data_IF_198714900128
#
_entry.id   IF_198714900128
#
_cell.length_a   1.000
_cell.length_b   1.000
_cell.length_c   1.000
_cell.angle_alpha   90.00
_cell.angle_beta   90.00
_cell.angle_gamma   90.00
#
_symmetry.space_group_name_H-M   'P 1'
#
loop_
_entity.id
_entity.type
_entity.pdbx_description
1 polymer ?
#
# COMPACT_ATOMS: atom_id res chain seq x y z
N UNK A 1 -1.19 -21.56 -5.41
CA UNK A 1 -1.22 -21.43 -6.89
C UNK A 1 -0.80 -20.48 -7.55
N UNK A 2 -1.16 -19.25 -6.77
CA UNK A 2 -0.46 -17.81 -7.62
C UNK A 2 0.70 -17.99 -7.08
N UNK A 3 1.17 -18.10 -5.70
CA UNK A 3 2.32 -18.04 -5.21
C UNK A 3 3.54 -18.91 -5.95
N UNK A 4 2.74 -20.20 -6.14
CA UNK A 4 4.14 -21.23 -6.85
C UNK A 4 4.11 -20.66 -7.86
N UNK A 5 3.26 -20.38 -9.18
CA UNK A 5 3.07 -20.06 -10.30
C UNK A 5 4.16 -18.78 -10.43
N UNK A 6 4.35 -17.64 -9.33
CA UNK A 6 4.93 -16.60 -9.23
C UNK A 6 6.16 -17.06 -9.32
N UNK A 7 6.36 -17.88 -8.15
CA UNK A 7 7.83 -18.11 -7.64
C UNK A 7 8.61 -19.29 -8.60
N UNK A 8 7.59 -19.96 -9.97
CA UNK A 8 8.33 -20.47 -10.97
C UNK A 8 8.42 -19.23 -12.11
N UNK A 9 7.40 -18.48 -12.17
CA UNK A 9 7.95 -17.54 -12.93
C UNK A 9 9.21 -17.12 -13.04
N UNK A 10 9.43 -16.46 -11.69
CA UNK A 10 10.92 -15.45 -11.00
C UNK A 10 12.17 -16.44 -11.10
N UNK A 11 11.74 -17.98 -10.73
CA UNK A 11 12.96 -19.00 -10.95
C UNK A 11 13.25 -19.38 -12.42
N UNK A 12 12.79 -18.92 -13.13
CA UNK A 12 12.60 -18.95 -14.88
C UNK A 12 13.13 -17.33 -15.43
N UNK A 13 12.94 -16.49 -14.81
CA UNK A 13 13.37 -15.49 -15.47
C UNK A 13 15.16 -15.08 -14.41
N UNK A 14 15.60 -15.54 -13.39
CA UNK A 14 16.51 -15.79 -12.61
C UNK A 14 17.43 -16.48 -13.23
N UNK A 15 16.91 -17.74 -13.95
CA UNK A 15 17.59 -18.66 -14.47
C UNK A 15 18.16 -18.23 -16.21
N UNK A 16 17.01 -17.37 -16.98
CA UNK A 16 17.34 -16.68 -18.08
C UNK A 16 18.37 -15.47 -17.53
N UNK A 17 18.40 -14.83 -16.47
CA UNK A 17 19.16 -13.47 -15.80
C UNK A 17 20.95 -14.10 -15.46
N UNK A 18 20.87 -14.95 -15.07
CA UNK A 18 22.39 -15.74 -14.77
C UNK A 18 23.06 -16.51 -16.13
N UNK A 19 22.21 -16.64 -17.30
CA UNK A 19 22.81 -17.38 -18.71
C UNK A 19 23.11 -15.69 -18.99
N UNK A 20 22.62 -14.73 -18.90
CA UNK A 20 23.21 -13.51 -19.11
C UNK A 20 23.95 -12.54 -18.71
N UNK A 21 24.43 -12.96 -17.62
CA UNK A 21 25.21 -12.60 -16.54
C UNK A 21 24.76 -11.37 -15.69
N UNK A 22 23.19 -11.20 -15.74
CA UNK A 22 22.65 -10.51 -15.05
C UNK A 22 22.41 -10.59 -13.86
N UNK A 23 21.78 -9.52 -12.82
CA UNK A 23 21.21 -9.44 -11.11
C UNK A 23 20.97 -10.81 -10.66
N UNK A 24 21.59 -11.34 -9.52
CA UNK A 24 21.43 -12.49 -8.80
C UNK A 24 20.16 -11.61 -7.70
N UNK A 25 19.13 -12.50 -7.30
CA UNK A 25 18.22 -12.10 -5.97
C UNK A 25 18.94 -11.54 -5.16
N UNK A 26 19.86 -12.17 -4.56
CA UNK A 26 20.69 -11.98 -3.35
C UNK A 26 21.88 -10.97 -3.46
N UNK A 27 21.98 -10.15 -5.11
CA UNK A 27 22.98 -8.94 -5.32
C UNK A 27 21.42 -7.63 -5.48
N UNK A 28 20.52 -7.97 -5.75
CA UNK A 28 19.55 -7.23 -5.91
C UNK A 28 19.22 -6.76 -4.41
N UNK A 29 18.88 -7.52 -3.18
CA UNK A 29 18.71 -7.27 -2.26
C UNK A 29 19.16 -6.74 -1.62
N UNK A 30 20.72 -6.98 -1.23
CA UNK A 30 21.77 -6.31 -1.14
C UNK A 30 22.13 -5.09 -1.92
N UNK A 31 21.66 -4.53 -2.77
CA UNK A 31 21.75 -3.52 -3.58
C UNK A 31 19.98 -2.45 -3.15
N UNK A 32 19.27 -2.91 -2.97
CA UNK A 32 17.78 -2.33 -2.71
C UNK A 32 18.27 -2.35 -0.90
N UNK A 33 18.57 -3.23 -0.48
CA UNK A 33 18.55 -2.91 1.50
C UNK A 33 19.48 -1.90 1.08
N UNK A 34 20.56 -1.75 1.08
CA UNK A 34 21.43 -0.52 1.10
C UNK A 34 20.88 0.62 0.67
N UNK A 35 20.03 1.07 -0.61
CA UNK A 35 19.39 2.02 -0.66
C UNK A 35 18.50 3.01 0.22
N UNK A 36 17.55 1.44 0.46
CA UNK A 36 16.50 1.68 1.47
C UNK A 36 17.20 2.11 2.95
N UNK A 37 18.45 1.65 3.61
CA UNK A 37 18.94 2.15 4.84
C UNK A 37 19.38 3.51 5.00
N UNK A 38 19.91 3.68 3.68
CA UNK A 38 20.33 5.11 3.18
C UNK A 38 19.10 5.88 3.61
N UNK A 39 17.98 5.88 2.50
CA UNK A 39 16.73 6.63 2.91
C UNK A 39 16.24 6.91 3.93
N UNK A 40 15.94 5.26 4.62
CA UNK A 40 15.60 5.49 5.70
C UNK A 40 15.98 6.23 7.59
N UNK A 41 17.17 5.78 7.69
CA UNK A 41 18.39 6.75 8.26
C UNK A 41 18.36 8.39 7.94
N UNK A 42 18.34 8.59 6.86
CA UNK A 42 18.23 10.06 6.35
C UNK A 42 17.00 10.51 6.68
N UNK A 43 16.07 10.39 6.63
CA UNK A 43 14.67 10.74 7.00
C UNK A 43 14.31 10.36 8.32
N UNK A 44 14.59 9.26 9.52
CA UNK A 44 14.45 9.24 10.61
C UNK A 44 15.59 10.12 11.39
N UNK A 45 16.62 10.07 11.16
CA UNK A 45 17.54 10.71 11.69
C UNK A 45 17.76 12.57 11.20
N UNK A 46 16.92 12.96 10.63
CA UNK A 46 17.18 14.08 9.79
C UNK A 46 15.80 14.48 9.69
N UNK A 47 14.66 14.28 9.48
CA UNK A 47 13.83 14.71 8.93
C UNK A 47 12.04 14.11 9.77
N UNK A 48 12.03 13.10 10.35
CA UNK A 48 11.42 12.90 11.63
C UNK A 48 11.07 13.65 12.85
N UNK A 49 12.52 14.18 13.54
CA UNK A 49 12.68 15.12 14.33
C UNK A 49 12.08 16.33 14.28
N UNK A 50 12.04 16.91 13.07
CA UNK A 50 11.34 18.21 12.96
C UNK A 50 10.49 18.09 12.76
N UNK A 51 9.77 16.54 12.35
CA UNK A 51 7.89 16.92 11.72
C UNK A 51 7.55 16.37 13.29
N UNK A 52 8.16 15.60 13.92
CA UNK A 52 7.45 15.63 15.14
C UNK A 52 7.34 16.45 16.12
N UNK A 53 8.03 17.67 16.41
CA UNK A 53 8.27 18.47 17.05
C UNK A 53 7.18 19.82 15.90
N UNK A 54 7.02 19.58 14.84
CA UNK A 54 6.33 20.50 14.79
C UNK A 54 4.54 19.43 15.15
N UNK A 55 3.95 18.54 14.61
CA UNK A 55 3.44 17.65 14.93
C UNK A 55 2.73 18.09 16.34
N UNK A 56 4.16 18.08 17.81
CA UNK A 56 3.51 18.43 18.86
C UNK A 56 2.68 19.89 19.46
N UNK A 57 3.39 20.60 18.29
CA UNK A 57 3.27 22.17 18.24
C UNK A 57 1.51 21.61 17.75
N UNK A 58 1.17 21.08 16.77
CA UNK A 58 -0.25 20.92 16.33
C UNK A 58 -1.27 20.48 17.15
N UNK A 59 -0.84 19.17 17.74
CA UNK A 59 -1.70 18.91 19.10
C UNK A 59 -1.37 19.70 20.05
N UNK A 60 -0.71 20.24 20.41
CA UNK A 60 -0.71 21.13 21.76
C UNK A 60 0.34 20.44 22.83
N UNK A 61 0.94 19.65 22.24
CA UNK A 61 1.60 18.61 24.11
C UNK A 61 2.77 19.57 24.73
N UNK A 62 2.67 19.75 25.64
CA UNK A 62 3.93 19.64 26.55
C UNK A 62 5.57 19.46 25.74
N UNK A 63 6.40 20.21 25.97
CA UNK A 63 7.53 20.02 25.78
C UNK A 63 8.63 19.49 26.82
N UNK A 64 8.06 19.43 28.22
CA UNK A 64 9.00 19.15 29.24
C UNK A 64 9.67 19.79 29.53
N UNK A 65 9.95 21.26 29.07
CA UNK A 65 11.06 22.22 29.63
C UNK A 65 10.15 23.08 30.30
N UNK A 66 9.11 22.73 31.21
CA UNK A 66 8.61 23.92 32.28
C UNK A 66 8.96 24.37 33.52
N UNK A 67 8.67 25.07 33.78
CA UNK A 67 9.47 25.35 35.19
C UNK A 67 8.10 25.46 36.10
N UNK A 68 8.93 24.45 37.39
CA UNK A 68 7.77 24.35 38.33
C UNK A 68 7.09 25.36 38.97
N UNK A 69 5.60 26.09 39.23
CA UNK A 69 5.71 27.49 39.65
C UNK A 69 5.04 28.50 38.35
N UNK A 70 4.98 27.95 37.00
CA UNK A 70 4.88 28.82 36.30
C UNK A 70 4.16 28.66 35.38
N UNK A 71 3.46 29.21 34.47
CA UNK A 71 2.27 28.87 33.74
C UNK A 71 2.86 27.45 32.79
N UNK A 72 2.04 26.31 32.26
CA UNK A 72 2.25 25.42 31.64
C UNK A 72 1.35 25.31 30.12
N UNK A 73 0.76 26.59 29.88
CA UNK A 73 -0.14 27.02 28.79
C UNK A 73 0.15 26.75 27.59
N UNK A 74 0.32 26.10 26.79
CA UNK A 74 0.80 26.02 25.03
C UNK A 74 -0.28 26.80 24.52
N UNK A 75 0.27 27.25 23.58
CA UNK A 75 -0.09 28.00 22.58
C UNK A 75 -0.58 27.29 21.17
N UNK A 76 -1.78 27.24 20.93
CA UNK A 76 -2.65 26.58 20.06
C UNK A 76 -2.76 27.34 18.68
N UNK A 77 -1.68 28.54 18.38
CA UNK A 77 -1.75 29.27 17.07
C UNK A 77 -1.46 28.46 15.79
N UNK A 78 -0.45 27.61 15.92
CA UNK A 78 -0.41 26.73 14.72
C UNK A 78 -1.59 25.65 14.21
N UNK A 79 -2.27 25.06 15.65
CA UNK A 79 -3.27 24.34 15.34
C UNK A 79 -5.07 25.17 14.70
N UNK A 80 -4.80 26.36 15.32
CA UNK A 80 -6.10 27.44 14.74
C UNK A 80 -5.53 27.99 13.03
N UNK A 81 -4.34 28.27 12.95
CA UNK A 81 -3.81 28.46 11.26
C UNK A 81 -3.73 27.48 10.47
N UNK A 82 -3.66 26.39 10.47
CA UNK A 82 -4.09 25.34 9.67
C UNK A 82 -5.60 24.94 10.35
N UNK A 83 -6.77 24.98 10.99
CA UNK A 83 -7.75 24.93 10.77
C UNK A 83 -8.38 26.32 10.26
N UNK A 84 -7.87 27.03 9.70
CA UNK A 84 -8.25 28.01 9.13
C UNK A 84 -8.33 28.06 7.42
N UNK A 85 -7.13 27.93 7.40
CA UNK A 85 -6.39 27.30 6.11
C UNK A 85 -6.75 26.56 5.26
N UNK A 86 -7.16 25.14 5.82
CA UNK A 86 -7.50 24.11 5.53
C UNK A 86 -9.40 23.99 4.77
N UNK A 87 -10.28 24.92 5.19
CA UNK A 87 -11.19 25.02 4.66
C UNK A 87 -11.29 25.77 3.35
N UNK A 88 -10.08 26.74 3.41
CA UNK A 88 -9.93 27.40 1.69
C UNK A 88 -9.93 27.03 1.06
N UNK A 89 -8.42 26.02 1.25
CA UNK A 89 -8.05 24.67 0.22
C UNK A 89 -9.06 23.71 -0.01
N UNK A 90 -9.09 22.98 0.82
CA UNK A 90 -11.00 22.42 0.46
C UNK A 90 -11.43 22.79 -0.71
N UNK A 91 -11.84 24.44 -0.32
CA UNK A 91 -13.29 24.55 -1.49
C UNK A 91 -12.57 25.36 -2.66
N UNK A 92 -11.35 25.27 -3.19
CA UNK A 92 -10.79 25.23 -4.62
C UNK A 92 -10.90 24.23 -4.92
N UNK A 93 -10.90 22.73 -4.53
CA UNK A 93 -11.57 21.96 -5.49
C UNK A 93 -12.80 21.25 -5.31
N UNK A 94 -12.79 21.39 -3.91
CA UNK A 94 -15.08 20.83 -4.08
C UNK A 94 -15.60 21.88 -3.73
N UNK A 95 -15.99 23.06 -4.14
CA UNK A 95 -16.90 23.81 -4.52
C UNK A 95 -17.81 23.71 -6.02
N UNK A 96 -17.78 22.59 -6.44
CA UNK A 96 -18.69 22.11 -7.74
C UNK A 96 -18.88 20.71 -7.28
N UNK A 97 -19.66 20.22 -7.91
CA UNK A 97 -19.74 18.94 -8.46
C UNK A 97 -18.93 18.34 -9.24
N UNK A 98 -17.75 18.88 -9.98
CA UNK A 98 -17.19 18.17 -10.66
C UNK A 98 -15.19 18.55 -9.85
N UNK A 99 -14.57 17.61 -9.84
CA UNK A 99 -13.47 18.36 -9.27
C UNK A 99 -12.53 18.58 -10.06
N UNK A 100 -12.69 17.55 -11.30
CA UNK A 100 -11.95 17.38 -12.74
C UNK A 100 -12.67 17.38 -13.88
N UNK A 101 -12.49 18.36 -15.17
CA UNK A 101 -12.80 18.46 -16.02
C UNK A 101 -11.91 18.22 -17.39
N UNK A 102 -12.15 17.67 -18.11
CA UNK A 102 -11.77 17.39 -19.75
C UNK A 102 -12.24 18.24 -20.64
N UNK A 103 -11.35 18.97 -21.09
CA UNK A 103 -11.39 19.96 -22.05
C UNK A 103 -11.16 19.06 -23.46
N UNK A 104 -12.32 18.75 -24.61
CA UNK A 104 -12.10 18.34 -25.71
C UNK A 104 -11.06 19.08 -26.86
N UNK A 105 -10.24 18.17 -27.61
CA UNK A 105 -9.49 18.98 -28.30
C UNK A 105 -10.22 18.86 -29.53
N UNK A 106 -11.08 18.53 -30.09
CA UNK A 106 -11.86 18.63 -31.66
C UNK A 106 -12.86 18.50 -30.91
N UNK A 107 -13.75 19.36 -31.81
CA UNK A 107 -15.61 19.16 -32.12
C UNK A 107 -16.17 17.75 -31.82
N UNK A 108 -15.25 16.63 -32.49
CA UNK A 108 -15.87 15.30 -32.53
C UNK A 108 -15.11 14.82 -30.76
N UNK A 109 -14.28 14.84 -30.07
CA UNK A 109 -14.02 14.37 -28.80
C UNK A 109 -15.11 14.98 -27.33
N UNK A 110 -15.96 15.73 -28.31
CA UNK A 110 -16.90 16.28 -27.07
C UNK A 110 -17.44 15.35 -25.91
N UNK A 111 -18.24 14.48 -26.96
CA UNK A 111 -18.93 12.96 -25.98
C UNK A 111 -17.95 12.30 -25.15
N UNK A 112 -17.01 11.99 -25.78
CA UNK A 112 -15.97 11.13 -25.04
C UNK A 112 -15.70 12.05 -23.83
N UNK A 113 -14.96 13.05 -23.85
CA UNK A 113 -14.55 14.58 -22.70
C UNK A 113 -15.67 14.45 -21.59
N UNK A 114 -16.84 14.85 -22.37
CA UNK A 114 -17.95 14.63 -20.96
C UNK A 114 -17.96 13.38 -20.07
N UNK A 115 -18.21 11.93 -21.14
CA UNK A 115 -18.08 10.70 -20.61
C UNK A 115 -16.86 10.56 -19.70
N UNK A 116 -15.40 10.61 -19.75
CA UNK A 116 -14.36 10.30 -19.19
C UNK A 116 -14.64 11.52 -17.69
N UNK A 117 -14.81 12.74 -18.03
CA UNK A 117 -15.41 13.53 -16.39
C UNK A 117 -16.16 13.02 -15.86
N UNK A 118 -17.21 12.83 -16.44
CA UNK A 118 -18.49 11.94 -15.37
C UNK A 118 -17.70 10.81 -14.99
N UNK A 119 -16.75 9.99 -15.66
CA UNK A 119 -16.59 8.36 -14.74
C UNK A 119 -15.29 8.69 -13.72
N UNK A 120 -14.32 9.78 -14.38
CA UNK A 120 -13.35 10.24 -13.70
C UNK A 120 -13.77 10.85 -11.97
N UNK A 121 -14.71 11.84 -12.07
CA UNK A 121 -15.50 11.99 -10.73
C UNK A 121 -16.45 11.03 -10.29
N UNK A 122 -16.63 10.09 -10.65
CA UNK A 122 -17.21 9.25 -10.21
C UNK A 122 -16.41 8.56 -9.16
N UNK A 123 -15.49 7.87 -10.05
CA UNK A 123 -14.06 7.22 -9.17
C UNK A 123 -13.65 7.89 -8.15
N UNK A 124 -13.05 8.92 -7.96
CA UNK A 124 -12.68 10.20 -7.34
C UNK A 124 -13.67 10.27 -5.92
N UNK A 125 -14.94 10.43 -6.27
CA UNK A 125 -16.05 11.27 -5.02
C UNK A 125 -16.43 9.89 -4.42
N UNK A 126 -16.82 8.96 -5.23
CA UNK A 126 -17.89 7.93 -4.92
C UNK A 126 -16.79 6.39 -4.30
N UNK A 127 -15.87 6.01 -5.65
CA UNK A 127 -15.20 5.19 -5.06
C UNK A 127 -14.04 5.23 -3.62
N UNK A 128 -13.37 6.86 -3.92
CA UNK A 128 -12.36 6.99 -3.28
C UNK A 128 -12.58 7.56 -2.23
N UNK A 129 -13.96 8.46 -2.19
CA UNK A 129 -14.13 9.41 -1.10
C UNK A 129 -12.92 10.32 -0.74
N UNK A 130 -12.50 11.04 -2.24
CA UNK A 130 -11.17 11.71 -2.36
C UNK A 130 -11.30 12.87 -1.10
N UNK A 131 -11.81 13.79 -1.19
CA UNK A 131 -12.14 14.57 0.50
C UNK A 131 -11.95 14.07 1.26
N UNK A 132 -11.90 13.29 1.61
CA UNK A 132 -11.08 12.70 3.02
C UNK A 132 -9.36 12.53 2.64
N UNK A 133 -9.66 12.05 1.90
CA UNK A 133 -7.94 11.87 1.58
C UNK A 133 -7.19 12.67 1.12
N UNK A 134 -7.62 13.53 0.42
CA UNK A 134 -7.03 15.14 0.27
C UNK A 134 -6.85 15.85 1.31
N UNK A 135 -7.81 15.94 2.20
CA UNK A 135 -7.81 16.76 3.69
C UNK A 135 -6.68 16.14 4.60
N UNK A 136 -6.59 14.89 4.44
CA UNK A 136 -5.31 14.33 5.34
C UNK A 136 -3.83 14.81 4.71
N UNK A 137 -4.07 14.28 3.57
CA UNK A 137 -2.55 15.08 2.89
C UNK A 137 -2.47 16.25 3.30
N UNK A 138 -3.20 17.01 2.98
CA UNK A 138 -3.17 18.58 2.93
C UNK A 138 -2.83 19.13 4.51
N UNK A 139 -3.67 18.42 5.40
CA UNK A 139 -3.18 18.11 7.02
C UNK A 139 -1.42 17.87 7.01
N UNK A 140 -1.04 16.65 6.61
CA UNK A 140 0.16 16.62 6.85
C UNK A 140 1.20 17.62 5.75
N UNK A 141 0.67 18.03 4.60
CA UNK A 141 1.42 19.17 4.01
C UNK A 141 1.33 20.32 4.57
N UNK A 142 0.44 20.66 5.80
CA UNK A 142 0.41 22.09 6.69
C UNK A 142 0.82 21.78 7.73
N UNK A 143 1.27 20.65 8.44
CA UNK A 143 1.61 20.33 9.96
C UNK A 143 3.07 19.97 9.40
N UNK A 144 3.38 19.22 8.64
CA UNK A 144 5.08 18.43 8.55
C UNK A 144 5.41 18.68 7.00
N UNK A 145 4.96 19.73 6.58
CA UNK A 145 6.12 20.09 5.10
C UNK A 145 5.84 19.20 4.11
N UNK A 146 4.88 18.08 4.04
CA UNK A 146 4.92 16.94 2.79
C UNK A 146 3.73 16.52 3.19
N UNK A 147 3.21 16.72 2.11
CA UNK A 147 1.60 15.38 1.74
C UNK A 147 1.72 14.07 0.27
N UNK A 148 1.75 13.34 0.72
CA UNK A 148 1.45 12.23 -0.01
C UNK A 148 0.74 11.76 -0.50
N UNK A 149 0.25 11.41 -1.57
CA UNK A 149 -1.02 10.75 -1.90
C UNK A 149 -0.23 9.63 -3.22
N UNK A 150 -0.73 8.32 -2.76
CA UNK A 150 -0.48 7.22 -3.99
C UNK A 150 -1.70 6.76 -4.47
N UNK A 151 -1.86 6.63 -5.98
CA UNK A 151 -2.71 5.93 -6.55
C UNK A 151 -2.11 4.54 -7.08
N UNK A 152 -3.18 3.68 -6.98
CA UNK A 152 -2.87 2.15 -7.59
C UNK A 152 -4.14 1.22 -7.69
N UNK A 153 -3.90 0.15 -8.21
CA UNK A 153 -5.30 -0.72 -9.43
C UNK A 153 -5.13 -1.87 -7.32
N UNK A 154 -6.62 -1.87 -6.65
CA UNK A 154 -6.76 -2.53 -6.12
C UNK A 154 -7.44 -3.71 -5.91
N UNK A 155 -7.05 -4.68 -6.70
CA UNK A 155 -7.48 -5.94 -6.89
C UNK A 155 -8.33 -6.72 -5.54
N UNK A 156 -9.50 -6.29 -5.67
CA UNK A 156 -10.45 -7.21 -4.84
C UNK A 156 -9.83 -8.98 -5.22
N UNK A 157 -9.11 -9.77 -4.08
CA UNK A 157 -8.42 -10.72 -3.48
C UNK A 157 -9.84 -11.64 -3.88
N UNK A 158 -9.38 -13.07 -3.98
CA UNK A 158 -10.58 -14.13 -3.99
C UNK A 158 -11.29 -13.72 -3.19
N UNK A 159 -12.59 -13.89 -3.28
CA UNK A 159 -13.49 -14.26 -2.28
C UNK A 159 -13.40 -14.95 -1.52
N UNK A 160 -13.89 -15.47 -0.36
CA UNK A 160 -13.99 -16.70 0.77
C UNK A 160 -14.26 -17.66 -0.51
N UNK A 161 -13.38 -18.93 -0.43
CA UNK A 161 -13.64 -19.62 -0.94
C UNK A 161 -14.22 -20.38 -0.25
N UNK A 162 -15.32 -21.50 -0.39
CA UNK A 162 -16.17 -22.35 0.15
C UNK A 162 -16.18 -23.78 -0.32
N UNK A 163 -15.47 -24.32 0.09
CA UNK A 163 -15.60 -26.21 -0.40
C UNK A 163 -16.80 -26.54 0.10
N UNK A 164 -18.04 -27.15 -0.67
CA UNK A 164 -18.80 -27.87 -0.29
C UNK A 164 -19.09 -29.03 -1.87
N UNK A 165 -19.30 -30.00 -0.75
CA UNK A 165 -19.30 -31.84 -0.95
C UNK A 165 -20.77 -32.19 -0.92
N UNK A 166 -20.72 -33.18 -2.14
CA UNK A 166 -22.30 -33.92 -2.01
C UNK A 166 -23.48 -33.53 -2.66
N UNK A 167 -22.99 -32.20 -3.31
CA UNK A 167 -24.26 -30.97 -3.91
C UNK A 167 -24.63 -32.45 -4.70
N UNK A 168 -26.03 -31.99 -5.43
CA UNK A 168 -27.05 -32.24 -6.09
C UNK A 168 -27.11 -31.69 -7.21
N UNK A 169 -27.78 -32.73 -8.30
CA UNK A 169 -27.50 -31.73 -9.69
C UNK A 169 -28.24 -30.55 -9.83
N UNK A 170 -29.62 -30.19 -9.05
CA UNK A 170 -30.50 -29.44 -8.94
C UNK A 170 -29.85 -28.12 -8.25
N UNK A 171 -29.13 -28.52 -6.77
CA UNK A 171 -28.11 -27.48 -5.96
C UNK A 171 -26.90 -26.40 -6.81
N UNK A 172 -26.10 -27.94 -7.78
CA UNK A 172 -25.19 -27.68 -8.45
C UNK A 172 -25.50 -26.02 -9.53
N UNK A 173 -27.08 -26.88 -10.44
CA UNK A 173 -27.36 -25.65 -11.35
C UNK A 173 -28.06 -24.44 -10.70
N UNK A 174 -28.12 -24.77 -9.66
CA UNK A 174 -28.88 -23.45 -8.89
C UNK A 174 -27.69 -22.45 -8.33
N UNK A 175 -26.89 -23.02 -7.99
CA UNK A 175 -25.13 -22.82 -7.88
C UNK A 175 -24.76 -21.92 -9.24
N UNK A 176 -24.60 -22.30 -9.92
CA UNK A 176 -24.53 -22.35 -11.29
C UNK A 176 -25.43 -20.69 -12.11
N UNK A 177 -26.19 -20.78 -11.30
CA UNK A 177 -26.78 -19.51 -12.40
C UNK A 177 -26.95 -18.53 -11.60
N UNK A 178 -25.74 -18.12 -10.42
CA UNK A 178 -25.60 -16.53 -9.70
C UNK A 178 -24.48 -16.12 -10.65
N UNK A 179 -24.34 -15.22 -11.61
CA UNK A 179 -23.22 -14.64 -12.15
C UNK A 179 -21.85 -14.39 -10.95
N UNK A 180 -22.64 -13.86 -9.46
CA UNK A 180 -21.77 -13.90 -8.80
C UNK A 180 -20.77 -14.80 -8.29
N UNK A 181 -21.28 -15.69 -8.27
CA UNK A 181 -20.47 -17.01 -7.47
C UNK A 181 -19.34 -17.78 -8.80
N UNK A 182 -17.98 -17.93 -9.33
CA UNK A 182 -16.99 -18.40 -9.67
C UNK A 182 -16.97 -20.05 -9.31
N UNK A 183 -17.56 -21.21 -10.04
CA UNK A 183 -17.67 -22.65 -9.41
C UNK A 183 -16.67 -23.12 -10.29
N UNK A 184 -15.73 -23.93 -9.10
CA UNK A 184 -14.85 -25.18 -9.42
C UNK A 184 -15.42 -25.80 -9.24
N UNK A 185 -15.25 -27.29 -10.51
CA UNK A 185 -15.29 -28.79 -9.44
C UNK A 185 -14.12 -29.04 -9.39
N UNK A 186 -14.21 -29.82 -8.15
CA UNK A 186 -13.33 -30.55 -7.67
C UNK A 186 -13.33 -31.92 -8.07
N UNK A 187 -14.68 -32.11 -7.54
CA UNK A 187 -15.15 -33.69 -7.86
C UNK A 187 -16.08 -33.93 -8.68
N UNK A 188 -16.55 -35.38 -9.52
CA UNK A 188 -17.72 -35.62 -9.81
C UNK A 188 -17.83 -37.53 -9.38
N UNK A 189 -18.76 -37.67 -8.97
CA UNK A 189 -19.22 -39.01 -8.21
C UNK A 189 -20.67 -39.16 -8.82
N UNK A 190 -20.64 -40.53 -9.06
CA UNK A 190 -22.03 -40.85 -9.74
C UNK A 190 -22.57 -42.03 -8.82
N UNK A 191 -23.62 -41.77 -8.44
CA UNK A 191 -24.58 -42.90 -6.92
C UNK A 191 -25.54 -43.26 -7.71
N UNK A 192 -26.07 -44.58 -7.18
CA UNK A 192 -27.36 -45.16 -7.46
C UNK A 192 -28.60 -44.09 -7.24
N UNK A 193 -28.20 -42.73 -6.31
CA UNK A 193 -29.33 -41.83 -6.44
C UNK A 193 -28.80 -40.53 -7.55
N UNK A 194 -28.05 -40.65 -8.07
CA UNK A 194 -27.64 -39.35 -9.11
C UNK A 194 -26.50 -38.94 -9.04
N UNK A 195 -26.22 -37.89 -9.79
CA UNK A 195 -24.88 -37.29 -10.05
C UNK A 195 -24.31 -36.51 -8.58
N UNK A 196 -23.35 -36.19 -8.24
CA UNK A 196 -22.95 -35.73 -6.88
C UNK A 196 -21.79 -34.84 -7.00
N UNK A 197 -21.74 -33.37 -7.33
CA UNK A 197 -20.77 -32.55 -7.56
C UNK A 197 -19.95 -32.46 -5.93
N UNK A 198 -18.67 -32.04 -5.84
CA UNK A 198 -17.63 -31.67 -4.73
C UNK A 198 -17.33 -29.96 -5.66
N UNK A 199 -17.40 -28.74 -5.56
CA UNK A 199 -17.29 -27.65 -5.42
C UNK A 199 -16.84 -26.53 -4.83
N UNK A 200 -15.78 -26.22 -5.33
CA UNK A 200 -14.97 -25.02 -4.02
C UNK A 200 -15.55 -23.91 -5.37
N UNK A 201 -16.20 -23.27 -4.00
CA UNK A 201 -17.35 -21.83 -4.50
C UNK A 201 -16.68 -20.39 -4.05
N UNK A 202 -15.83 -19.96 -5.29
CA UNK A 202 -15.43 -18.49 -4.73
C UNK A 202 -16.48 -17.75 -5.07
N UNK A 203 -16.51 -16.47 -4.78
CA UNK A 203 -17.45 -14.97 -5.11
C UNK A 203 -16.55 -14.53 -6.37
N UNK A 204 -17.18 -14.45 -7.51
CA UNK A 204 -16.60 -13.80 -8.98
C UNK A 204 -15.92 -11.91 -7.83
N UNK A 205 -14.74 -12.01 -8.12
CA UNK A 205 -13.90 -11.03 -7.74
C UNK A 205 -14.38 -9.84 -7.64
N UNK A 206 -14.90 -9.00 -6.69
CA UNK A 206 -15.68 -7.35 -6.83
C UNK A 206 -14.65 -6.69 -7.55
N UNK A 207 -15.45 -5.96 -8.36
CA UNK A 207 -14.50 -4.89 -8.87
C UNK A 207 -13.70 -4.37 -8.68
N UNK A 208 -12.72 -5.23 -9.17
CA UNK A 208 -11.06 -4.29 -8.98
C UNK A 208 -11.07 -2.79 -9.58
N UNK A 209 -10.83 -2.04 -8.84
CA UNK A 209 -10.54 -0.53 -8.82
C UNK A 209 -9.21 0.35 -8.69
N UNK A 210 -9.54 1.56 -9.21
CA UNK A 210 -8.53 2.41 -8.80
C UNK A 210 -8.34 2.68 -7.46
N UNK A 211 -7.64 2.66 -6.49
CA UNK A 211 -7.22 3.36 -5.04
C UNK A 211 -6.34 4.72 -5.11
N UNK A 212 -7.00 5.75 -4.34
CA UNK A 212 -6.68 7.03 -3.83
C UNK A 212 -6.42 6.44 -2.39
N UNK A 213 -5.19 6.98 -2.01
CA UNK A 213 -5.09 6.57 -0.23
C UNK A 213 -3.73 7.75 0.28
N UNK A 214 -3.82 8.90 1.14
CA UNK A 214 -2.67 9.81 1.89
C UNK A 214 -2.35 8.91 2.02
N UNK A 215 -1.03 8.45 1.87
CA UNK A 215 0.24 8.33 3.34
C UNK A 215 0.41 9.04 4.34
N UNK A 216 0.95 8.11 5.60
CA UNK A 216 1.79 9.02 6.75
C UNK A 216 3.01 9.72 5.59
N UNK A 217 3.61 10.56 5.80
CA UNK A 217 4.74 11.36 5.34
C UNK A 217 6.31 10.01 5.88
N UNK A 218 6.12 9.80 6.91
CA UNK A 218 7.05 8.42 7.85
C UNK A 218 6.87 7.32 7.23
N UNK A 219 5.68 6.74 6.43
CA UNK A 219 6.20 5.80 5.58
C UNK A 219 6.55 5.86 4.42
N UNK A 220 6.89 7.14 3.43
CA UNK A 220 6.62 7.37 2.48
C UNK A 220 8.65 7.57 2.34
N UNK A 221 9.67 6.54 1.24
CA UNK A 221 10.77 6.58 1.73
C UNK A 221 11.35 7.20 -0.03
N UNK A 222 12.70 8.16 -0.13
CA UNK A 222 13.03 8.59 -1.64
C UNK A 222 14.12 8.81 -1.41
N UNK A 223 15.08 8.79 -2.49
CA UNK A 223 16.39 8.87 -2.49
C UNK A 223 16.79 10.13 -1.86
N UNK A 224 17.76 10.09 -1.34
CA UNK A 224 18.16 10.84 -0.74
C UNK A 224 18.63 12.51 -1.78
N UNK A 225 19.29 11.73 -2.69
CA UNK A 225 19.91 12.63 -3.72
C UNK A 225 18.82 13.60 -4.53
N UNK A 226 17.65 12.93 -4.80
CA UNK A 226 16.36 13.00 -5.57
C UNK A 226 15.75 14.54 -5.28
N UNK A 227 15.29 15.59 -5.71
CA UNK A 227 14.84 16.50 -6.02
C UNK A 227 13.56 16.61 -6.10
N UNK A 228 13.15 15.73 -7.08
CA UNK A 228 11.60 15.64 -7.05
C UNK A 228 11.19 14.06 -7.68
N UNK A 229 9.99 13.58 -7.88
CA UNK A 229 9.91 12.30 -8.04
C UNK A 229 10.43 11.51 -9.05
N UNK A 230 10.39 12.42 -10.32
CA UNK A 230 10.76 11.87 -11.66
C UNK A 230 12.45 12.04 -11.59
N UNK A 231 13.29 12.74 -10.99
CA UNK A 231 15.09 12.02 -11.10
C UNK A 231 15.07 11.28 -9.89
N UNK A 232 14.14 10.30 -9.55
CA UNK A 232 14.28 9.62 -7.90
C UNK A 232 15.05 8.24 -8.58
N UNK A 233 15.99 7.83 -7.98
CA UNK A 233 16.40 6.17 -8.32
C UNK A 233 15.32 5.27 -7.77
N UNK A 234 14.95 5.79 -6.35
CA UNK A 234 13.79 4.91 -5.40
C UNK A 234 13.06 5.99 -5.23
N UNK A 235 12.05 5.17 -5.04
CA UNK A 235 10.93 5.43 -4.59
C UNK A 235 10.08 4.65 -2.96
N UNK A 236 9.83 4.61 -2.20
CA UNK A 236 9.51 3.17 -1.29
C UNK A 236 8.39 4.10 -0.54
N UNK A 237 7.26 2.44 -0.26
CA UNK A 237 5.82 2.94 0.66
C UNK A 237 6.45 2.02 1.37
N UNK A 238 6.57 2.18 3.09
CA UNK A 238 6.98 0.88 4.05
C UNK A 238 5.54 1.05 5.00
N UNK A 239 5.06 0.43 5.01
CA UNK A 239 4.03 -0.22 6.49
C UNK A 239 4.06 -1.31 7.12
N UNK A 240 3.62 -1.19 8.15
CA UNK A 240 3.65 -2.22 9.06
C UNK A 240 1.97 -2.60 8.50
N UNK A 241 2.21 -4.25 8.71
CA UNK A 241 1.10 -5.07 7.46
C UNK A 241 1.01 -6.41 8.88
N UNK A 242 -0.01 -6.61 9.08
CA UNK A 242 -0.38 -8.31 10.05
C UNK A 242 0.50 -9.55 9.29
N UNK A 243 0.27 -10.65 9.74
CA UNK A 243 0.61 -11.77 9.46
C UNK A 243 -0.87 -12.09 8.16
N UNK A 244 -1.89 -12.22 8.92
CA UNK A 244 -3.07 -12.61 8.38
C UNK A 244 -3.42 -11.77 6.99
N UNK A 245 -2.73 -10.25 6.96
CA UNK A 245 -2.93 -9.49 5.89
C UNK A 245 -2.10 -10.10 4.57
N UNK A 246 -0.83 -10.03 5.34
CA UNK A 246 0.27 -10.80 3.92
C UNK A 246 0.07 -11.90 3.71
N UNK A 247 -0.47 -12.68 4.46
CA UNK A 247 -0.87 -14.12 4.06
C UNK A 247 -2.37 -14.37 3.02
N UNK A 248 -3.08 -12.79 3.02
CA UNK A 248 -4.42 -12.77 2.37
C UNK A 248 -4.10 -12.15 1.00
N UNK A 249 -2.81 -11.67 1.02
CA UNK A 249 -2.06 -11.84 -0.12
C UNK A 249 -1.76 -12.27 -1.41
N UNK A 250 -1.20 -13.64 -0.58
CA UNK A 250 -0.91 -14.57 -1.33
C UNK A 250 0.76 -14.98 -0.86
N UNK A 251 0.79 -13.97 0.10
CA UNK A 251 2.52 -14.76 0.45
C UNK A 251 3.07 -16.28 1.77
N UNK A 252 3.48 -16.71 1.70
CA UNK A 252 3.53 -17.60 2.50
C UNK A 252 3.72 -17.83 3.70
N UNK A 253 2.67 -18.13 4.96
CA UNK A 253 2.41 -18.10 6.05
C UNK A 253 4.04 -18.44 7.10
N UNK A 254 4.87 -19.40 6.39
CA UNK A 254 5.64 -19.81 7.18
C UNK A 254 6.86 -19.04 6.73
N UNK A 255 7.01 -18.26 6.04
CA UNK A 255 7.88 -17.13 5.43
C UNK A 255 7.41 -15.39 6.31
N UNK A 256 6.11 -15.36 6.02
CA UNK A 256 5.80 -14.33 6.97
C UNK A 256 5.81 -14.24 8.26
N UNK A 257 5.99 -15.71 8.70
CA UNK A 257 5.67 -15.47 10.18
C UNK A 257 7.13 -15.63 10.96
N UNK A 258 8.19 -16.13 10.01
CA UNK A 258 9.62 -16.43 10.68
C UNK A 258 10.28 -15.02 10.04
N UNK A 259 9.58 -14.18 9.66
CA UNK A 259 10.14 -12.24 9.01
C UNK A 259 9.33 -11.38 10.12
N UNK A 260 8.35 -12.14 10.82
CA UNK A 260 7.27 -11.31 11.93
C UNK A 260 8.43 -10.78 13.16
N UNK A 261 8.53 -9.34 13.28
CA UNK A 261 9.71 -9.20 14.40
C UNK A 261 8.87 -9.05 15.40
N UNK A 262 9.66 -9.40 16.91
CA UNK A 262 9.53 -9.42 17.78
C UNK A 262 9.15 -8.02 18.48
N UNK A 263 8.25 -7.17 18.81
CA UNK A 263 7.31 -5.80 19.02
C UNK A 263 8.62 -4.88 19.58
N UNK A 264 9.92 -5.36 20.05
CA UNK A 264 10.96 -4.26 20.18
C UNK A 264 11.90 -3.73 19.65
N UNK A 265 11.79 -3.95 18.51
CA UNK A 265 12.73 -3.38 17.32
C UNK A 265 11.68 -2.59 16.67
N UNK A 266 10.26 -2.43 16.54
CA UNK A 266 9.45 -1.66 15.11
C UNK A 266 9.22 -0.19 15.50
N UNK A 267 9.47 0.89 16.48
CA UNK A 267 9.23 1.91 16.87
C UNK A 267 10.28 3.08 17.29
N UNK A 268 10.66 2.68 16.91
CA UNK A 268 12.55 3.66 16.63
C UNK A 268 11.90 5.09 15.90
N UNK A 269 10.65 5.27 15.26
CA UNK A 269 10.46 6.47 14.80
C UNK A 269 9.10 7.21 15.37
N UNK A 270 9.95 8.69 16.18
CA UNK A 270 9.61 9.28 17.13
C UNK A 270 8.62 9.89 16.37
N UNK A 271 8.03 10.13 15.11
CA UNK A 271 7.02 10.50 14.42
C UNK A 271 5.77 9.79 15.01
N UNK A 272 6.11 8.86 14.04
CA UNK A 272 4.93 7.42 14.75
C UNK A 272 4.45 7.40 15.96
N UNK A 273 5.20 7.23 17.07
CA UNK A 273 5.00 7.57 18.45
C UNK A 273 4.28 8.99 18.84
N UNK A 274 4.51 10.12 18.32
CA UNK A 274 3.98 11.35 18.40
C UNK A 274 2.66 10.82 17.77
N UNK A 275 2.36 10.81 16.53
CA UNK A 275 1.09 10.25 15.70
C UNK A 275 0.24 9.43 16.39
N UNK A 276 0.32 8.31 17.30
CA UNK A 276 0.12 7.26 17.55
C UNK A 276 0.58 6.46 19.05
N UNK A 277 0.15 7.43 20.07
CA UNK A 277 0.89 7.32 20.71
C UNK A 277 0.85 5.29 21.48
N UNK A 278 -0.91 4.88 21.10
CA UNK A 278 -1.36 3.86 21.27
C UNK A 278 -0.81 2.84 20.43
N UNK A 279 -0.13 2.84 19.56
CA UNK A 279 0.83 2.17 18.68
C UNK A 279 2.07 1.26 19.75
N UNK A 280 2.47 1.87 20.57
CA UNK A 280 4.12 1.61 21.73
C UNK A 280 3.04 0.67 22.26
N UNK A 281 1.94 -0.11 22.32
CA UNK A 281 1.56 -0.80 23.24
C UNK A 281 0.93 -2.45 22.28
N UNK A 282 1.16 -2.26 21.07
CA UNK A 282 0.92 -2.93 20.20
C UNK A 282 1.73 -4.52 20.50
N UNK A 283 2.76 -4.25 21.69
CA UNK A 283 3.54 -6.06 22.03
C UNK A 283 2.74 -6.80 22.70
N UNK A 284 1.39 -6.43 22.86
CA UNK A 284 0.58 -7.17 23.56
C UNK A 284 -0.45 -7.59 22.67
N UNK A 285 -0.12 -8.45 20.99
CA UNK A 285 -0.95 -8.72 20.17
C UNK A 285 -0.47 -10.56 20.78
N UNK A 286 -1.14 -10.99 21.48
CA UNK A 286 -0.81 -12.74 21.68
C UNK A 286 -1.14 -13.64 20.61
N UNK A 287 -1.63 -13.39 19.87
CA UNK A 287 -1.93 -14.41 18.68
C UNK A 287 -1.24 -14.40 17.32
N UNK A 288 0.20 -14.99 16.96
CA UNK A 288 0.89 -15.52 16.13
C UNK A 288 0.39 -13.88 14.50
N UNK A 289 -1.30 -14.86 14.15
CA UNK A 289 -1.83 -14.17 12.93
C UNK A 289 -1.79 -12.53 13.12
N UNK A 290 -1.79 -12.01 14.00
CA UNK A 290 -1.67 -10.81 14.38
C UNK A 290 -0.71 -9.90 14.56
N UNK A 291 0.24 -10.54 14.51
CA UNK A 291 2.02 -10.26 14.37
C UNK A 291 2.17 -9.15 13.58
N UNK A 292 2.89 -7.86 13.75
CA UNK A 292 3.64 -7.12 12.47
C UNK A 292 4.57 -7.32 11.68
N UNK A 293 4.80 -7.32 10.63
CA UNK A 293 5.41 -7.51 9.58
C UNK A 293 6.35 -6.02 8.72
N UNK A 294 6.94 -5.62 9.05
CA UNK A 294 7.45 -4.27 8.38
C UNK A 294 7.35 -4.63 6.92
N UNK A 295 6.19 -4.35 5.63
CA UNK A 295 6.50 -4.81 4.22
C UNK A 295 6.59 -3.33 3.59
N UNK A 296 7.63 -3.21 2.56
CA UNK A 296 7.91 -2.28 2.02
C UNK A 296 7.89 -2.66 0.71
N UNK A 297 6.79 -1.78 -0.41
CA UNK A 297 6.97 -1.93 -2.01
C UNK A 297 7.39 -0.45 -2.22
N UNK A 298 9.18 -0.85 -3.13
CA UNK A 298 10.05 -0.06 -3.44
C UNK A 298 9.69 0.12 -5.17
N UNK A 299 9.61 0.99 -5.98
CA UNK A 299 10.26 1.51 -7.24
C UNK A 299 11.41 2.16 -7.29
N UNK A 300 11.96 1.67 -7.89
CA UNK A 300 13.62 1.40 -8.24
C UNK A 300 13.91 0.82 -9.59
N UNK A 301 14.69 2.32 -9.85
CA UNK A 301 15.70 2.03 -11.45
C UNK A 301 17.07 1.18 -11.13
N UNK A 302 16.67 0.08 -12.04
CA UNK A 302 17.90 -1.05 -11.72
C UNK A 302 18.21 -1.73 -12.90
N UNK A 303 19.53 -1.89 -13.23
CA UNK A 303 19.84 -2.68 -14.12
C UNK A 303 20.38 -4.32 -13.92
N UNK A 304 18.84 -4.48 -13.84
CA UNK A 304 18.66 -5.82 -13.52
C UNK A 304 18.87 -7.29 -14.90
N UNK A 305 19.14 -6.88 -15.76
CA UNK A 305 19.63 -7.88 -16.85
C UNK A 305 21.29 -7.62 -17.38
N UNK A 306 21.58 -6.78 -16.76
CA UNK A 306 23.23 -6.04 -17.09
C UNK A 306 23.14 -5.13 -18.72
N UNK A 307 22.64 -4.68 -19.12
CA UNK A 307 22.85 -4.58 -20.53
C UNK A 307 22.81 -2.92 -20.34
N UNK A 308 23.23 -2.20 -19.38
CA UNK A 308 24.02 -0.88 -19.00
C UNK A 308 22.86 0.41 -18.86
N UNK A 309 21.53 -0.48 -19.23
CA UNK A 309 20.26 0.55 -18.79
C UNK A 309 19.43 -0.08 -17.57
N UNK A 310 19.66 1.30 -16.67
CA UNK A 310 18.57 1.01 -15.41
C UNK A 310 16.84 0.75 -15.87
N UNK A 311 16.51 -0.39 -15.73
CA UNK A 311 14.80 -0.49 -15.84
C UNK A 311 14.04 -0.07 -14.92
N UNK A 312 12.87 0.70 -14.68
CA UNK A 312 12.39 0.53 -13.47
C UNK A 312 11.46 -0.44 -12.92
N UNK A 313 11.56 -0.75 -11.86
CA UNK A 313 11.39 -2.00 -11.27
C UNK A 313 10.31 -1.91 -9.72
N UNK A 314 9.36 -2.72 -9.71
CA UNK A 314 8.26 -2.67 -8.20
C UNK A 314 9.13 -4.34 -7.89
N UNK A 315 9.74 -3.50 -6.72
CA UNK A 315 10.29 -4.63 -5.49
C UNK A 315 9.62 -5.12 -4.38
N UNK A 316 9.07 -5.99 -3.70
CA UNK A 316 8.50 -5.84 -2.71
C UNK A 316 9.39 -6.85 -1.32
N UNK A 317 9.62 -5.89 -0.45
CA UNK A 317 10.55 -6.32 0.88
C UNK A 317 9.48 -6.62 2.25
N UNK A 318 10.15 -7.65 2.64
CA UNK A 318 9.99 -7.86 3.80
C UNK A 318 10.65 -7.75 5.02
N UNK A 319 10.53 -7.53 6.22
CA UNK A 319 10.89 -7.39 7.55
C UNK A 319 12.25 -6.63 7.26
N UNK A 320 13.20 -6.59 8.66
CA UNK A 320 14.24 -5.35 8.93
C UNK A 320 15.79 -6.22 7.73
N UNK A 321 15.64 -7.42 7.12
CA UNK A 321 16.67 -7.74 6.40
C UNK A 321 15.97 -7.79 5.00
N UNK A 322 15.42 -6.76 4.66
CA UNK A 322 14.18 -6.50 3.13
C UNK A 322 14.69 -7.91 2.39
N UNK A 323 13.89 -8.89 2.69
CA UNK A 323 13.77 -10.25 2.17
C UNK A 323 12.76 -10.12 1.22
N UNK A 324 13.69 -10.20 -0.42
CA UNK A 324 12.61 -9.97 -1.34
C UNK A 324 11.54 -10.92 -1.39
N UNK A 325 9.99 -10.76 -1.54
CA UNK A 325 8.59 -11.49 -1.54
C UNK A 325 8.37 -11.34 -3.18
N UNK A 326 8.76 -10.58 -3.99
CA UNK A 326 8.24 -10.54 -5.50
C UNK A 326 9.24 -9.03 -5.61
N UNK A 327 9.17 -9.34 -7.06
CA UNK A 327 10.05 -8.58 -7.80
C UNK A 327 9.25 -8.36 -9.66
N UNK A 328 9.22 -6.94 -9.77
CA UNK A 328 8.58 -7.22 -11.66
C UNK A 328 8.94 -5.88 -12.27
N UNK A 329 9.13 -6.19 -13.47
CA UNK A 329 9.48 -5.22 -14.23
C UNK A 329 8.18 -4.14 -14.09
N UNK A 330 7.95 -2.95 -14.09
CA UNK A 330 7.55 -1.74 -13.82
C UNK A 330 7.35 -0.76 -15.17
N UNK A 331 6.08 -0.79 -15.80
CA UNK A 331 5.92 0.23 -16.92
C UNK A 331 4.80 1.48 -16.58
N UNK A 332 4.66 1.64 -15.21
CA UNK A 332 3.78 2.68 -15.26
C UNK A 332 4.36 4.37 -14.91
N UNK A 333 4.40 5.40 -15.14
CA UNK A 333 5.01 5.99 -15.23
C UNK A 333 4.95 6.52 -13.15
#
# INVERSE_FOLDING_TARGET
MKYEAQESLNSAQEQLNAERGGMSSQDLQGYVGSILDDSKVYIDDTISPSRATALQYFLGERFGNEEEGRSSIVDMTVRDTVGKIMPALMRVFFSGDKVVEFAPRTQEDTPYADMITDYVNYVLQSDNNLYLELSSAWQDALVQGTGIVKYYWEENGDGETHDMSGLTEEAFIALQSDPKLNIEIVSNTIDEMGSRYDVSVSKVKGDSRVKIAALPPEEFLIDRAATSLDDAIMTAHRRMATVSELVQMGYDEDLVESLASGTDELDDNRLRQVRNPAALNYGFRSQEVTRLVEYTEVYMKVDFNNDGIAELRKICCMGNSYEIVHHEPWHSP
#
